data_IF_546962404833
#
_entry.id   IF_546962404833
#
_cell.length_a   1.000
_cell.length_b   1.000
_cell.length_c   1.000
_cell.angle_alpha   90.00
_cell.angle_beta   90.00
_cell.angle_gamma   90.00
#
_symmetry.space_group_name_H-M   'P 1'
#
loop_
_entity.id
_entity.type
_entity.pdbx_description
1 polymer ?
#
# COMPACT_ATOMS: atom_id res chain seq x y z
N UNK A 1 -47.84 50.11 32.56
CA UNK A 1 -48.35 48.84 32.22
C UNK A 1 -47.32 47.92 32.92
N UNK A 2 -47.54 46.60 33.15
CA UNK A 2 -47.16 45.89 33.52
C UNK A 2 -46.24 45.15 32.05
N UNK A 3 -45.06 44.70 31.94
CA UNK A 3 -44.52 43.60 31.10
C UNK A 3 -43.74 42.79 31.43
N UNK A 4 -43.95 41.39 30.33
CA UNK A 4 -43.77 40.37 30.75
C UNK A 4 -42.08 39.80 29.70
N UNK A 5 -42.00 38.41 30.05
CA UNK A 5 -40.89 38.01 29.12
C UNK A 5 -41.15 37.45 27.81
N UNK A 6 -40.48 38.15 26.68
CA UNK A 6 -40.64 38.29 25.61
C UNK A 6 -39.60 37.44 25.00
N UNK A 7 -38.28 37.04 25.64
CA UNK A 7 -37.70 35.68 24.99
C UNK A 7 -38.30 34.65 24.58
N UNK A 8 -37.61 34.52 23.26
CA UNK A 8 -38.52 33.28 22.16
C UNK A 8 -39.75 33.63 22.10
N UNK A 9 -40.28 34.93 21.94
CA UNK A 9 -41.59 34.98 21.10
C UNK A 9 -40.74 35.53 20.01
N UNK A 10 -42.21 35.66 19.00
CA UNK A 10 -42.25 36.39 17.82
C UNK A 10 -41.86 37.67 17.69
N UNK A 11 -41.01 38.65 17.36
CA UNK A 11 -41.18 40.29 17.52
C UNK A 11 -41.74 40.78 17.24
N UNK A 12 -41.95 40.66 15.99
CA UNK A 12 -43.25 41.56 15.07
C UNK A 12 -44.48 41.13 16.04
N UNK A 13 -45.10 40.18 16.56
CA UNK A 13 -46.20 40.40 17.56
C UNK A 13 -45.94 41.13 18.59
N UNK A 14 -45.01 40.65 19.35
CA UNK A 14 -44.55 41.47 20.65
C UNK A 14 -44.50 42.70 20.28
N UNK A 15 -43.52 43.64 19.37
CA UNK A 15 -43.88 44.76 18.87
C UNK A 15 -44.80 45.57 18.67
N UNK A 16 -46.02 44.89 17.96
CA UNK A 16 -47.18 45.36 17.71
C UNK A 16 -48.12 46.06 19.07
N UNK A 17 -47.71 44.63 19.55
CA UNK A 17 -48.85 44.69 20.67
C UNK A 17 -48.33 45.82 21.36
N UNK A 18 -47.13 46.21 21.76
CA UNK A 18 -46.36 47.16 22.68
C UNK A 18 -46.78 48.84 22.23
N UNK A 19 -46.32 48.63 20.88
CA UNK A 19 -47.13 50.06 20.23
C UNK A 19 -48.32 50.20 20.27
N UNK A 20 -49.34 49.75 20.59
CA UNK A 20 -50.78 49.68 20.33
C UNK A 20 -50.89 50.43 21.77
N UNK A 21 -49.90 49.95 22.60
CA UNK A 21 -49.75 49.88 24.13
C UNK A 21 -49.06 51.78 24.23
N UNK A 22 -48.55 52.17 23.49
CA UNK A 22 -48.18 53.20 23.59
C UNK A 22 -46.55 53.12 23.62
N UNK A 23 -45.69 52.00 23.58
CA UNK A 23 -44.25 52.12 24.04
C UNK A 23 -43.29 52.28 22.82
N UNK A 24 -42.80 53.01 22.52
CA UNK A 24 -41.86 53.06 21.36
C UNK A 24 -40.90 51.61 21.67
N UNK A 25 -40.48 50.55 20.43
CA UNK A 25 -39.82 50.32 20.57
C UNK A 25 -38.70 49.69 19.30
N UNK A 26 -37.39 50.15 19.76
CA UNK A 26 -36.34 49.32 19.25
C UNK A 26 -35.73 48.38 18.74
N UNK A 27 -35.22 47.53 17.55
CA UNK A 27 -35.01 46.34 17.46
C UNK A 27 -33.60 46.52 17.08
N UNK A 28 -32.90 45.32 17.54
CA UNK A 28 -31.50 45.47 17.19
C UNK A 28 -31.46 43.97 16.58
N UNK A 29 -30.56 43.90 15.80
CA UNK A 29 -30.33 41.97 15.02
C UNK A 29 -29.06 41.72 15.62
N UNK A 30 -29.29 40.06 15.86
CA UNK A 30 -28.07 39.17 15.87
C UNK A 30 -28.23 37.76 15.62
N UNK A 31 -27.11 37.38 15.05
CA UNK A 31 -26.96 35.73 15.20
C UNK A 31 -27.48 34.96 16.45
N UNK A 32 -28.16 33.67 15.94
CA UNK A 32 -28.20 32.83 17.49
C UNK A 32 -28.98 31.62 16.59
N UNK A 33 -28.09 30.52 17.27
CA UNK A 33 -28.14 29.08 17.59
C UNK A 33 -29.70 28.65 18.19
N UNK A 34 -29.88 29.58 18.69
CA UNK A 34 -30.84 28.90 20.15
C UNK A 34 -32.38 29.37 19.56
N UNK A 35 -32.88 30.23 19.08
CA UNK A 35 -34.08 31.14 18.45
C UNK A 35 -33.91 30.92 17.35
N UNK A 36 -34.92 30.17 16.14
CA UNK A 36 -35.22 30.87 15.25
C UNK A 36 -34.87 32.38 14.39
N UNK A 37 -34.96 32.46 13.50
CA UNK A 37 -35.44 33.93 12.70
C UNK A 37 -36.29 34.62 13.22
N UNK A 38 -36.17 35.95 13.47
CA UNK A 38 -37.39 36.81 13.80
C UNK A 38 -37.55 36.79 15.64
N UNK A 39 -37.50 35.75 16.19
CA UNK A 39 -37.80 35.30 17.71
C UNK A 39 -36.92 36.55 18.29
N UNK A 40 -37.16 36.83 19.31
CA UNK A 40 -36.50 38.02 20.84
C UNK A 40 -35.92 36.71 21.24
N UNK A 41 -33.81 37.64 21.57
CA UNK A 41 -33.13 37.23 22.15
C UNK A 41 -33.14 37.70 23.35
N UNK A 42 -32.83 38.82 23.69
CA UNK A 42 -32.95 39.91 24.86
C UNK A 42 -33.71 40.85 24.66
N UNK A 43 -34.00 41.63 25.60
CA UNK A 43 -35.22 42.61 26.32
C UNK A 43 -34.01 43.53 27.42
N UNK A 44 -34.25 44.73 27.10
CA UNK A 44 -33.90 45.51 28.18
C UNK A 44 -34.50 46.16 29.33
N UNK A 45 -35.07 45.47 29.60
CA UNK A 45 -35.98 45.58 30.68
C UNK A 45 -36.64 44.23 31.56
N UNK A 46 -36.60 44.69 33.24
CA UNK A 46 -36.71 42.82 33.51
C UNK A 46 -38.24 42.39 33.54
N UNK A 47 -38.65 41.85 33.21
CA UNK A 47 -39.77 41.20 33.38
C UNK A 47 -40.99 41.26 34.90
N UNK A 48 -42.18 41.52 34.69
CA UNK A 48 -43.04 41.12 35.43
C UNK A 48 -43.20 42.72 36.32
N UNK A 49 -42.20 44.17 35.89
CA UNK A 49 -42.45 45.09 36.43
C UNK A 49 -43.38 45.72 35.98
N UNK A 50 -44.26 47.32 36.40
CA UNK A 50 -44.35 48.16 35.71
C UNK A 50 -43.32 49.19 34.87
N UNK A 51 -44.12 49.81 33.74
CA UNK A 51 -43.34 50.71 32.99
C UNK A 51 -43.96 51.98 32.39
N UNK A 52 -43.42 52.97 32.60
CA UNK A 52 -44.89 54.34 31.83
C UNK A 52 -44.26 54.33 30.45
N UNK A 53 -45.65 54.09 29.64
CA UNK A 53 -45.65 54.00 27.98
C UNK A 53 -44.90 55.39 27.29
N UNK A 54 -45.42 56.19 27.70
CA UNK A 54 -44.59 57.36 27.37
C UNK A 54 -43.05 57.63 28.23
N UNK A 55 -42.60 57.26 28.73
CA UNK A 55 -41.24 57.67 29.44
C UNK A 55 -40.14 56.61 29.12
N UNK A 56 -40.46 55.21 28.73
CA UNK A 56 -39.85 53.95 28.39
C UNK A 56 -39.66 53.45 27.17
N UNK A 57 -38.02 53.56 26.69
CA UNK A 57 -38.42 52.97 25.34
C UNK A 57 -37.74 51.55 25.43
N UNK A 58 -38.25 50.56 24.98
CA UNK A 58 -38.17 49.33 25.00
C UNK A 58 -37.30 48.83 23.75
N UNK A 59 -36.41 48.14 23.91
CA UNK A 59 -35.04 47.32 22.92
C UNK A 59 -35.46 45.95 23.21
N UNK A 60 -35.11 45.49 21.89
CA UNK A 60 -34.98 43.60 21.81
C UNK A 60 -33.74 43.25 20.66
N UNK A 61 -33.12 42.69 21.38
CA UNK A 61 -32.84 42.12 20.02
C UNK A 61 -33.10 40.91 19.63
N UNK A 62 -33.00 40.80 18.51
CA UNK A 62 -33.98 39.93 17.80
C UNK A 62 -33.11 38.93 16.63
N UNK A 63 -32.71 37.44 16.99
CA UNK A 63 -32.81 36.26 16.03
C UNK A 63 -32.73 36.50 14.48
N UNK A 64 -31.27 36.64 13.52
CA UNK A 64 -31.25 36.67 12.39
C UNK A 64 -31.32 35.08 11.95
N UNK A 65 -31.42 34.36 12.93
CA UNK A 65 -31.40 32.57 12.44
C UNK A 65 -29.33 32.45 12.89
N UNK A 66 -29.46 31.24 12.07
CA UNK A 66 -27.81 30.80 11.99
C UNK A 66 -26.97 31.46 11.32
N UNK A 67 -25.93 31.53 11.46
CA UNK A 67 -24.74 32.34 10.81
C UNK A 67 -24.27 31.48 10.01
N UNK A 68 -24.50 31.42 8.87
CA UNK A 68 -24.04 30.69 7.90
C UNK A 68 -22.08 31.33 6.91
N UNK A 69 -21.49 30.44 6.73
CA UNK A 69 -20.90 30.65 5.94
C UNK A 69 -20.12 30.14 4.55
N UNK A 70 -20.32 30.46 3.93
CA UNK A 70 -19.95 29.70 2.37
C UNK A 70 -18.39 29.18 1.79
N UNK A 71 -18.17 28.39 2.03
CA UNK A 71 -16.66 27.56 2.06
C UNK A 71 -15.99 28.04 0.90
N UNK A 72 -14.56 28.40 1.11
CA UNK A 72 -13.92 28.33 -0.37
C UNK A 72 -13.38 27.02 -0.56
N UNK A 73 -13.24 26.66 -1.48
CA UNK A 73 -12.31 26.11 -2.27
C UNK A 73 -10.98 25.98 -1.41
N UNK A 74 -10.95 24.89 -0.71
CA UNK A 74 -9.66 24.64 0.13
C UNK A 74 -8.66 23.23 -1.26
N UNK A 75 -9.24 23.11 -2.16
CA UNK A 75 -8.38 22.19 -2.63
C UNK A 75 -6.70 22.55 -3.04
N UNK A 76 -5.81 21.85 -2.91
CA UNK A 76 -4.01 22.26 -2.93
C UNK A 76 -3.73 22.91 -2.10
N UNK A 77 -4.69 23.80 -1.24
CA UNK A 77 -4.02 24.29 -0.13
C UNK A 77 -3.05 23.27 0.60
N UNK A 78 -1.96 23.90 1.42
CA UNK A 78 -1.39 23.43 2.82
C UNK A 78 -2.30 23.64 3.97
N UNK A 79 -2.27 22.47 5.21
CA UNK A 79 -2.43 22.36 6.46
C UNK A 79 -2.73 23.93 6.98
N UNK A 80 -1.44 24.35 7.14
CA UNK A 80 -1.25 25.67 7.89
C UNK A 80 -2.53 26.36 7.24
N UNK A 81 -2.45 26.72 5.72
CA UNK A 81 -3.29 27.67 5.08
C UNK A 81 -4.80 27.21 5.54
N UNK A 82 -5.36 26.19 5.34
CA UNK A 82 -6.06 25.25 5.90
C UNK A 82 -6.92 25.91 7.50
N UNK A 83 -5.91 26.02 7.90
CA UNK A 83 -5.84 26.32 9.83
C UNK A 83 -6.16 27.84 9.63
N UNK A 84 -5.61 28.76 9.17
CA UNK A 84 -5.97 30.00 8.93
C UNK A 84 -7.01 30.33 8.40
N UNK A 85 -7.24 29.56 7.29
CA UNK A 85 -8.80 30.08 6.93
C UNK A 85 -9.98 29.80 7.90
N UNK A 86 -9.84 28.61 8.54
CA UNK A 86 -10.90 28.13 9.61
C UNK A 86 -11.06 29.07 10.59
N UNK A 87 -9.89 29.84 10.91
CA UNK A 87 -9.72 30.03 12.21
C UNK A 87 -10.58 31.79 11.66
N UNK A 88 -9.98 32.28 10.49
CA UNK A 88 -10.90 33.93 9.60
C UNK A 88 -12.23 33.67 9.67
N UNK A 89 -12.82 32.77 9.61
CA UNK A 89 -14.46 32.15 9.42
C UNK A 89 -14.64 31.33 10.79
N UNK A 90 -13.47 31.35 11.42
CA UNK A 90 -14.40 30.61 12.81
C UNK A 90 -14.95 29.16 12.66
N UNK A 91 -14.82 28.51 11.91
CA UNK A 91 -14.78 27.16 11.70
C UNK A 91 -13.92 26.19 12.43
N UNK A 92 -14.06 24.84 12.37
CA UNK A 92 -13.63 24.33 13.57
C UNK A 92 -12.57 22.59 12.28
N UNK A 93 -11.56 22.84 11.71
CA UNK A 93 -11.47 21.73 10.73
C UNK A 93 -11.06 20.50 11.64
N UNK A 94 -10.74 19.38 10.95
CA UNK A 94 -10.60 17.79 10.81
C UNK A 94 -9.69 17.29 9.77
N UNK A 95 -8.88 16.64 10.00
CA UNK A 95 -7.97 16.26 9.35
C UNK A 95 -7.73 15.02 8.94
N UNK A 96 -7.56 14.19 7.92
CA UNK A 96 -7.75 12.91 7.69
C UNK A 96 -6.56 12.90 6.07
N UNK A 97 -5.98 11.88 6.17
CA UNK A 97 -4.84 11.16 4.90
C UNK A 97 -5.12 10.71 3.73
N UNK A 98 -5.06 11.06 3.00
CA UNK A 98 -5.22 9.89 1.56
C UNK A 98 -4.04 9.72 1.00
N UNK A 99 -3.93 8.45 0.03
CA UNK A 99 -2.71 8.90 -1.28
C UNK A 99 -3.84 9.22 -2.17
N UNK A 100 -3.17 9.95 -3.09
CA UNK A 100 -3.38 10.26 -3.99
C UNK A 100 -2.09 10.74 -5.75
N UNK A 101 -2.50 10.43 -6.77
CA UNK A 101 -1.61 10.07 -7.89
C UNK A 101 -1.25 11.50 -8.36
N UNK A 102 -2.50 12.38 -8.43
CA UNK A 102 -2.25 13.72 -9.09
C UNK A 102 -2.10 14.87 -7.96
N UNK A 103 -2.46 14.92 -6.76
CA UNK A 103 -1.93 16.04 -5.52
C UNK A 103 -0.76 15.64 -4.66
N UNK A 104 0.32 16.71 -4.93
CA UNK A 104 1.63 16.64 -4.26
C UNK A 104 1.17 16.26 -2.39
N UNK A 105 2.00 15.42 -2.04
CA UNK A 105 2.34 15.47 -0.59
C UNK A 105 2.06 16.90 0.08
N UNK A 106 1.08 16.40 1.46
CA UNK A 106 0.72 17.79 2.32
C UNK A 106 -0.21 18.90 1.55
N UNK A 107 -1.03 18.65 0.23
CA UNK A 107 -1.65 19.02 -0.19
C UNK A 107 -3.01 18.93 -0.03
N UNK A 108 -3.98 19.65 -0.02
CA UNK A 108 -5.27 19.39 0.14
C UNK A 108 -5.93 18.59 -1.18
N UNK A 109 -6.71 17.05 -0.74
CA UNK A 109 -6.92 16.42 -2.20
C UNK A 109 -8.59 16.46 -2.41
N UNK A 110 -9.20 16.92 -0.77
CA UNK A 110 -11.14 17.86 -1.03
C UNK A 110 -11.16 18.06 0.42
N UNK A 111 -12.00 18.64 0.59
CA UNK A 111 -12.94 18.89 1.71
C UNK A 111 -14.65 18.41 2.08
N UNK A 112 -15.03 18.32 3.11
CA UNK A 112 -16.32 18.30 3.18
C UNK A 112 -17.05 19.40 4.68
N UNK A 113 -17.68 20.17 4.46
CA UNK A 113 -18.85 20.02 2.95
C UNK A 113 -17.87 20.27 1.70
N UNK A 114 -18.91 20.70 0.89
CA UNK A 114 -17.74 20.91 -0.56
C UNK A 114 -18.08 22.30 -0.77
N UNK A 115 -16.85 23.09 -1.75
CA UNK A 115 -16.60 24.08 -1.94
C UNK A 115 -18.18 24.77 -2.30
N UNK A 116 -18.59 26.02 -1.97
CA UNK A 116 -19.74 27.08 -2.31
C UNK A 116 -21.03 26.18 -1.30
N UNK A 117 -20.50 25.27 -0.67
CA UNK A 117 -22.41 24.93 0.13
C UNK A 117 -21.43 26.00 1.67
N UNK A 118 -22.57 25.64 1.97
CA UNK A 118 -22.90 26.73 3.43
C UNK A 118 -22.48 25.76 4.59
N UNK A 119 -21.91 26.48 5.51
CA UNK A 119 -21.68 25.49 6.75
C UNK A 119 -22.12 26.84 8.23
N UNK A 120 -22.69 26.11 9.22
CA UNK A 120 -22.64 27.10 10.35
C UNK A 120 -21.38 27.52 10.49
N UNK A 121 -21.14 28.64 11.34
CA UNK A 121 -20.22 29.36 12.16
C UNK A 121 -20.05 28.10 13.38
N UNK A 122 -18.96 28.29 13.32
CA UNK A 122 -18.73 27.12 14.34
C UNK A 122 -18.63 25.50 14.09
N UNK A 123 -18.88 25.33 12.84
CA UNK A 123 -19.33 24.28 12.35
C UNK A 123 -17.90 23.30 11.95
N UNK A 124 -18.06 21.90 11.89
CA UNK A 124 -16.95 21.20 11.54
C UNK A 124 -16.40 21.03 10.46
N UNK A 125 -15.81 21.18 9.91
CA UNK A 125 -14.69 21.05 8.20
C UNK A 125 -13.92 19.81 8.39
N UNK A 126 -14.25 18.91 7.51
CA UNK A 126 -13.31 17.56 6.99
C UNK A 126 -12.58 18.15 5.98
N UNK A 127 -11.13 18.02 6.19
CA UNK A 127 -9.95 17.79 5.21
C UNK A 127 -9.35 17.18 5.20
N UNK A 128 -8.92 16.49 3.62
CA UNK A 128 -8.45 14.92 2.96
C UNK A 128 -7.16 15.73 3.13
N UNK A 129 -5.92 15.69 3.09
CA UNK A 129 -4.04 15.82 2.99
C UNK A 129 -3.91 14.88 2.21
N UNK A 130 -3.33 14.85 1.12
CA UNK A 130 -2.28 14.18 0.32
C UNK A 130 -1.44 13.49 1.01
N UNK A 131 -0.91 11.97 0.86
CA UNK A 131 0.08 11.43 1.17
C UNK A 131 1.42 11.01 0.14
N UNK A 132 0.78 11.39 -1.22
CA UNK A 132 1.45 11.65 -2.32
C UNK A 132 1.15 9.99 -2.96
N UNK A 133 1.67 9.80 -3.74
CA UNK A 133 1.28 8.54 -4.49
C UNK A 133 1.39 7.15 -4.09
N UNK A 134 0.39 6.82 -4.16
CA UNK A 134 1.04 4.95 -3.04
C UNK A 134 2.07 4.25 -3.88
N UNK A 135 3.11 4.08 -2.88
CA UNK A 135 4.11 3.26 -3.24
C UNK A 135 3.54 1.93 -3.34
N UNK A 136 3.21 0.94 -4.25
CA UNK A 136 3.06 -0.47 -4.00
C UNK A 136 4.34 -1.16 -3.59
N UNK A 137 4.60 -2.00 -2.73
CA UNK A 137 5.21 -2.82 -2.13
C UNK A 137 5.11 -4.14 -2.78
N UNK A 138 4.40 -4.30 -3.63
CA UNK A 138 3.64 -5.14 -4.31
C UNK A 138 5.11 -6.50 -4.27
N UNK A 139 4.75 -7.46 -4.20
CA UNK A 139 5.57 -8.72 -4.32
C UNK A 139 4.73 -8.82 -5.98
N UNK A 140 5.70 -9.56 -6.56
CA UNK A 140 6.09 -9.56 -7.88
C UNK A 140 6.76 -10.56 -8.37
N UNK A 141 6.08 -11.64 -9.20
CA UNK A 141 6.49 -13.25 -9.78
C UNK A 141 6.86 -12.78 -11.50
N UNK A 142 8.28 -13.38 -11.72
CA UNK A 142 8.46 -13.44 -13.29
C UNK A 142 9.61 -15.04 -13.08
N UNK A 143 9.97 -15.58 -14.54
CA UNK A 143 11.05 -16.49 -14.74
C UNK A 143 11.99 -16.24 -15.36
N UNK A 144 13.00 -16.64 -15.39
CA UNK A 144 13.77 -16.87 -16.04
C UNK A 144 14.40 -18.32 -16.74
N UNK A 145 14.49 -18.21 -17.84
CA UNK A 145 14.92 -19.81 -18.37
C UNK A 145 16.40 -19.67 -18.65
N UNK A 146 17.04 -20.88 -18.40
CA UNK A 146 18.32 -20.87 -18.05
C UNK A 146 18.72 -22.13 -19.10
N UNK A 147 19.66 -22.69 -20.33
CA UNK A 147 20.34 -24.12 -20.44
C UNK A 147 21.27 -23.58 -20.01
N UNK A 148 21.65 -24.88 -19.47
CA UNK A 148 22.64 -25.62 -18.49
C UNK A 148 22.69 -26.59 -19.43
N UNK A 149 24.77 -26.40 -20.11
CA UNK A 149 25.26 -27.82 -20.67
C UNK A 149 24.97 -28.65 -20.15
N UNK A 150 25.33 -29.59 -20.59
CA UNK A 150 25.34 -30.96 -20.04
C UNK A 150 27.66 -30.87 -20.45
N UNK A 151 27.96 -31.89 -20.21
CA UNK A 151 29.92 -31.82 -20.42
C UNK A 151 29.63 -32.63 -19.81
N UNK A 152 30.89 -34.32 -20.84
CA UNK A 152 30.67 -35.48 -20.55
C UNK A 152 32.19 -35.42 -20.33
N UNK A 153 32.58 -35.69 -19.10
CA UNK A 153 33.81 -36.27 -18.37
C UNK A 153 34.10 -37.26 -18.80
N UNK A 154 34.37 -38.55 -19.73
CA UNK A 154 34.63 -39.39 -20.39
C UNK A 154 36.19 -39.67 -19.61
N UNK A 155 36.03 -40.44 -18.77
CA UNK A 155 37.78 -40.98 -18.04
C UNK A 155 37.32 -42.35 -19.16
N UNK A 156 38.89 -42.80 -19.37
CA UNK A 156 39.34 -43.81 -20.19
C UNK A 156 38.92 -44.74 -19.35
N UNK A 157 38.29 -46.07 -19.70
CA UNK A 157 38.18 -47.38 -19.39
C UNK A 157 39.64 -47.82 -19.62
N UNK A 158 40.46 -47.97 -18.19
CA UNK A 158 41.59 -48.85 -18.27
C UNK A 158 40.68 -50.42 -17.98
N UNK A 159 41.37 -51.04 -19.08
CA UNK A 159 40.90 -52.75 -19.17
C UNK A 159 41.69 -53.29 -18.22
N UNK A 160 41.08 -53.29 -17.40
CA UNK A 160 42.03 -54.66 -16.09
C UNK A 160 41.94 -56.09 -16.41
N UNK A 161 43.06 -56.24 -17.52
CA UNK A 161 42.96 -57.79 -17.71
C UNK A 161 43.76 -58.43 -16.43
N UNK A 162 43.12 -59.01 -15.81
CA UNK A 162 44.15 -59.67 -14.59
C UNK A 162 44.55 -60.64 -15.15
N UNK A 163 45.70 -61.40 -15.10
CA UNK A 163 45.81 -62.45 -14.60
C UNK A 163 47.21 -63.02 -13.98
N UNK A 164 47.25 -63.16 -12.46
CA UNK A 164 48.31 -64.59 -12.18
C UNK A 164 47.59 -65.06 -10.47
N UNK A 165 46.82 -65.60 -11.25
CA UNK A 165 45.84 -66.67 -9.73
C UNK A 165 47.45 -67.28 -9.16
N UNK A 166 47.04 -67.63 -7.95
CA UNK A 166 46.66 -68.99 -7.64
C UNK A 166 45.82 -69.76 -6.65
N UNK A 167 45.57 -71.22 -6.91
CA UNK A 167 44.18 -71.12 -6.49
C UNK A 167 44.04 -73.22 -5.12
N UNK A 168 43.39 -73.10 -4.44
CA UNK A 168 42.58 -74.14 -3.84
C UNK A 168 43.63 -75.26 -3.62
N UNK A 169 42.83 -76.39 -2.62
CA UNK A 169 43.58 -77.54 -1.84
C UNK A 169 43.69 -78.32 -2.81
N UNK A 170 44.43 -79.45 -2.45
CA UNK A 170 44.50 -81.13 -2.22
C UNK A 170 44.71 -81.61 -3.72
N UNK A 171 46.08 -82.78 -3.54
CA UNK A 171 46.29 -83.92 -3.93
C UNK A 171 46.42 -84.52 -5.63
N UNK A 172 47.54 -84.51 -6.07
CA UNK A 172 47.71 -85.38 -6.87
C UNK A 172 47.27 -86.23 -8.31
N UNK A 173 47.50 -86.26 -9.11
CA UNK A 173 48.53 -87.29 -9.99
C UNK A 173 48.18 -87.13 -11.11
N UNK A 174 49.36 -86.29 -12.40
CA UNK A 174 49.76 -87.28 -13.71
C UNK A 174 49.06 -86.61 -14.55
N UNK A 175 50.03 -85.97 -15.92
CA UNK A 175 50.10 -86.54 -17.17
C UNK A 175 49.09 -85.89 -17.88
N UNK A 176 50.28 -84.78 -19.21
CA UNK A 176 50.27 -83.43 -20.05
C UNK A 176 49.57 -84.34 -21.05
N UNK A 177 49.47 -83.98 -22.88
CA UNK A 177 48.70 -82.51 -22.76
C UNK A 177 48.49 -82.97 -24.37
N UNK A 178 47.16 -82.33 -24.78
CA UNK A 178 46.94 -81.88 -26.63
C UNK A 178 46.32 -80.44 -26.93
N UNK A 179 46.39 -79.32 -27.07
CA UNK A 179 46.60 -78.73 -28.19
C UNK A 179 45.77 -78.71 -29.17
N UNK A 180 44.23 -77.77 -29.38
CA UNK A 180 44.96 -76.88 -30.40
C UNK A 180 43.76 -76.18 -30.75
N UNK A 181 43.83 -74.79 -31.51
CA UNK A 181 43.01 -74.15 -32.76
C UNK A 181 41.93 -73.33 -32.23
N UNK A 182 41.94 -72.00 -32.54
CA UNK A 182 41.24 -71.04 -33.61
C UNK A 182 39.89 -70.09 -33.26
N UNK A 183 40.02 -68.89 -32.89
CA UNK A 183 39.58 -67.94 -32.95
C UNK A 183 38.03 -67.94 -33.28
N UNK A 184 37.84 -66.53 -32.51
CA UNK A 184 36.66 -65.52 -32.93
C UNK A 184 36.95 -64.17 -32.68
N UNK A 185 36.54 -63.28 -33.65
CA UNK A 185 36.78 -61.93 -33.62
C UNK A 185 35.62 -61.24 -32.18
N UNK A 186 35.79 -60.92 -31.50
CA UNK A 186 34.38 -60.21 -31.09
C UNK A 186 35.09 -58.77 -31.27
N UNK A 187 34.23 -57.97 -31.73
CA UNK A 187 34.33 -56.62 -31.98
C UNK A 187 33.38 -55.99 -30.95
N UNK A 188 34.36 -55.98 -29.58
CA UNK A 188 33.12 -55.10 -28.63
C UNK A 188 32.93 -53.40 -28.83
N UNK A 189 31.80 -52.70 -28.90
CA UNK A 189 31.73 -51.88 -29.19
C UNK A 189 31.17 -51.44 -27.55
N UNK A 190 32.50 -50.70 -27.64
CA UNK A 190 31.97 -50.53 -25.34
C UNK A 190 31.15 -48.98 -25.37
N UNK A 191 30.15 -49.65 -24.77
CA UNK A 191 29.08 -48.37 -24.78
C UNK A 191 29.52 -47.45 -23.50
N UNK A 192 30.20 -46.33 -23.34
CA UNK A 192 30.19 -45.77 -22.43
C UNK A 192 29.00 -44.94 -22.04
N UNK A 193 29.04 -45.58 -20.57
CA UNK A 193 27.42 -44.48 -19.46
C UNK A 193 28.08 -43.28 -19.76
N UNK A 194 27.24 -42.44 -19.81
CA UNK A 194 27.12 -40.92 -19.84
C UNK A 194 26.89 -40.92 -18.05
N UNK A 195 28.22 -40.58 -18.29
CA UNK A 195 28.36 -39.61 -16.29
C UNK A 195 27.69 -38.70 -16.43
N UNK A 196 26.74 -38.74 -15.31
CA UNK A 196 25.73 -37.84 -14.91
C UNK A 196 26.45 -36.43 -14.23
N UNK A 197 25.87 -35.39 -14.77
CA UNK A 197 26.44 -34.35 -14.03
C UNK A 197 25.55 -33.63 -12.80
N UNK A 198 26.34 -33.64 -12.02
CA UNK A 198 25.34 -32.82 -10.59
C UNK A 198 25.62 -31.24 -10.59
N UNK A 199 24.14 -30.96 -10.72
CA UNK A 199 23.58 -29.30 -10.56
C UNK A 199 23.18 -28.89 -9.58
N UNK A 200 24.13 -28.18 -8.90
CA UNK A 200 22.91 -26.89 -7.56
C UNK A 200 22.70 -25.95 -7.86
N UNK A 201 21.77 -25.22 -7.62
CA UNK A 201 20.99 -24.26 -8.39
C UNK A 201 20.61 -23.14 -7.05
N UNK A 202 21.55 -22.52 -6.74
CA UNK A 202 21.01 -21.24 -6.12
C UNK A 202 20.36 -19.94 -6.01
N UNK A 203 19.37 -19.33 -5.66
CA UNK A 203 18.50 -18.34 -5.70
C UNK A 203 18.58 -17.65 -4.89
N UNK A 204 18.32 -16.29 -5.38
CA UNK A 204 17.90 -14.69 -4.12
C UNK A 204 16.80 -14.56 -4.56
N UNK A 205 15.53 -14.54 -3.85
CA UNK A 205 14.74 -13.60 -3.96
C UNK A 205 14.05 -13.24 -2.82
N UNK A 206 12.75 -12.45 -2.51
CA UNK A 206 11.88 -12.48 -1.54
C UNK A 206 11.57 -13.35 -0.61
N UNK A 207 11.86 -15.03 -0.70
CA UNK A 207 11.47 -15.85 -0.41
C UNK A 207 12.75 -17.01 0.19
N UNK A 208 13.75 -16.86 -1.05
CA UNK A 208 15.16 -17.84 -0.66
C UNK A 208 16.50 -17.17 -0.56
N UNK A 209 17.57 -17.75 -0.12
CA UNK A 209 18.47 -16.97 0.45
C UNK A 209 19.86 -17.76 -0.73
N UNK A 210 20.92 -16.41 -1.05
CA UNK A 210 21.41 -16.72 -1.96
C UNK A 210 22.86 -17.99 -1.61
N UNK A 211 22.97 -18.08 -0.12
CA UNK A 211 23.66 -18.84 0.86
C UNK A 211 23.20 -20.56 0.49
N UNK A 212 21.94 -20.79 0.03
CA UNK A 212 21.66 -21.94 0.46
C UNK A 212 20.91 -22.78 -0.89
N UNK A 213 21.64 -23.72 -1.22
CA UNK A 213 20.82 -24.78 -2.59
C UNK A 213 19.48 -24.52 -2.68
N UNK A 214 19.02 -23.82 -4.12
CA UNK A 214 17.31 -23.56 -4.05
C UNK A 214 16.64 -24.87 -4.48
N UNK A 215 17.43 -25.47 -6.08
CA UNK A 215 16.99 -27.16 -6.11
C UNK A 215 18.70 -27.80 -6.31
N UNK A 216 18.61 -29.16 -6.28
CA UNK A 216 19.96 -30.05 -6.75
C UNK A 216 19.21 -31.18 -7.65
N UNK A 217 20.06 -31.23 -8.90
CA UNK A 217 19.08 -32.37 -10.09
C UNK A 217 20.93 -32.66 -10.62
N UNK A 218 20.26 -34.30 -11.13
CA UNK A 218 21.33 -34.51 -11.91
C UNK A 218 21.45 -34.02 -13.46
N UNK A 219 21.66 -34.25 -14.17
CA UNK A 219 21.70 -34.06 -16.25
C UNK A 219 22.87 -35.31 -16.91
N UNK A 220 21.95 -35.48 -17.94
CA UNK A 220 23.10 -36.32 -19.08
C UNK A 220 23.11 -35.75 -20.49
N UNK A 221 22.41 -34.43 -20.68
CA UNK A 221 22.04 -34.11 -21.80
C UNK A 221 21.78 -32.50 -21.87
N UNK A 222 22.28 -31.46 -22.59
CA UNK A 222 21.68 -29.91 -21.97
C UNK A 222 20.04 -29.61 -21.75
N UNK A 223 20.17 -29.24 -20.62
CA UNK A 223 19.13 -29.18 -19.91
C UNK A 223 18.73 -27.85 -19.56
N UNK A 224 17.27 -27.09 -20.43
CA UNK A 224 16.04 -25.85 -19.70
C UNK A 224 15.73 -26.30 -18.27
N UNK A 225 15.61 -24.83 -17.45
CA UNK A 225 15.87 -24.93 -16.47
C UNK A 225 14.57 -23.09 -16.51
N UNK A 226 13.46 -23.55 -16.05
CA UNK A 226 12.42 -22.26 -15.21
C UNK A 226 12.81 -22.49 -13.74
N UNK A 227 13.58 -20.52 -14.00
CA UNK A 227 13.68 -19.83 -12.27
C UNK A 227 12.85 -18.90 -11.61
N UNK A 228 11.82 -19.28 -11.03
CA UNK A 228 10.58 -18.40 -10.73
C UNK A 228 11.30 -17.42 -9.53
N UNK A 229 11.20 -16.17 -9.88
CA UNK A 229 11.44 -14.85 -8.42
C UNK A 229 10.41 -14.63 -8.65
N UNK A 230 10.23 -14.00 -7.09
CA UNK A 230 9.43 -13.45 -6.34
C UNK A 230 9.83 -11.99 -5.85
N UNK A 231 9.86 -10.91 -5.81
CA UNK A 231 10.45 -9.96 -5.87
C UNK A 231 9.71 -8.30 -5.77
N UNK A 232 9.89 -7.27 -4.51
CA UNK A 232 8.97 -6.55 -4.45
C UNK A 232 9.91 -5.61 -5.61
N UNK A 233 9.54 -3.88 -5.56
CA UNK A 233 10.04 -2.79 -6.14
C UNK A 233 11.85 -2.68 -5.94
N UNK A 234 11.99 -3.04 -4.77
CA UNK A 234 13.25 -2.11 -4.16
C UNK A 234 14.25 -3.60 -3.90
N UNK A 235 13.64 -5.12 -4.38
CA UNK A 235 14.69 -6.33 -4.18
C UNK A 235 15.39 -6.37 -5.33
N UNK A 236 16.58 -6.99 -5.53
CA UNK A 236 17.30 -7.77 -6.38
C UNK A 236 17.50 -9.13 -6.44
N UNK A 237 17.09 -9.98 -7.23
CA UNK A 237 16.94 -11.21 -7.46
C UNK A 237 18.81 -11.36 -8.05
N UNK A 238 19.26 -12.80 -7.69
CA UNK A 238 20.35 -13.52 -7.97
C UNK A 238 20.18 -15.12 -8.13
N UNK A 239 20.95 -15.41 -9.25
CA UNK A 239 21.02 -16.71 -9.15
C UNK A 239 22.25 -16.93 -9.36
N UNK A 240 22.81 -18.46 -9.13
CA UNK A 240 23.88 -19.39 -9.44
C UNK A 240 23.78 -20.43 -9.65
N UNK A 241 24.67 -21.43 -10.99
CA UNK A 241 24.32 -22.38 -11.27
C UNK A 241 26.05 -23.26 -11.27
N UNK A 242 26.12 -24.17 -10.13
CA UNK A 242 26.96 -24.95 -10.14
C UNK A 242 27.07 -26.24 -10.42
N UNK A 243 28.08 -26.95 -11.10
CA UNK A 243 28.35 -28.30 -12.06
C UNK A 243 29.35 -28.70 -11.33
N UNK A 244 29.43 -29.99 -10.72
CA UNK A 244 30.21 -31.12 -10.04
C UNK A 244 31.10 -29.69 -9.43
N UNK A 245 30.74 -29.00 -8.45
CA UNK A 245 31.48 -28.12 -7.52
C UNK A 245 31.98 -26.82 -8.19
N UNK A 246 31.69 -26.64 -9.25
CA UNK A 246 32.15 -25.50 -10.58
C UNK A 246 31.32 -24.56 -10.61
N UNK A 247 31.24 -23.42 -10.29
CA UNK A 247 29.99 -22.41 -10.99
C UNK A 247 30.59 -22.28 -12.54
N UNK A 248 29.39 -22.18 -12.83
CA UNK A 248 29.02 -22.29 -14.00
C UNK A 248 28.37 -21.25 -14.71
N UNK A 249 27.37 -20.81 -14.51
CA UNK A 249 26.61 -19.90 -14.25
C UNK A 249 26.67 -18.58 -13.31
N UNK A 250 26.74 -17.42 -13.25
CA UNK A 250 26.48 -16.37 -12.23
C UNK A 250 25.36 -15.11 -12.46
N UNK A 251 24.26 -14.91 -12.03
CA UNK A 251 24.02 -13.35 -12.25
C UNK A 251 23.71 -12.70 -10.85
N UNK A 252 24.42 -11.69 -10.57
CA UNK A 252 24.30 -10.98 -9.03
C UNK A 252 23.17 -9.55 -9.29
N UNK A 253 22.34 -9.47 -10.37
CA UNK A 253 21.56 -8.45 -10.61
C UNK A 253 20.75 -8.80 -11.55
N UNK A 254 19.34 -9.28 -10.90
CA UNK A 254 17.96 -9.36 -12.02
C UNK A 254 16.87 -8.34 -11.15
N UNK A 255 16.72 -7.46 -12.16
CA UNK A 255 15.78 -6.26 -11.43
C UNK A 255 13.82 -7.16 -12.00
N UNK A 256 12.91 -6.45 -10.98
CA UNK A 256 12.03 -6.97 -11.86
C UNK A 256 11.46 -6.19 -12.94
N UNK A 257 11.41 -6.94 -14.08
CA UNK A 257 10.93 -5.69 -15.38
C UNK A 257 9.60 -5.69 -15.16
N UNK A 258 9.14 -4.34 -15.57
CA UNK A 258 8.02 -3.83 -15.55
C UNK A 258 7.63 -4.24 -17.45
N UNK A 259 6.82 -5.32 -17.70
CA UNK A 259 6.23 -5.36 -18.95
C UNK A 259 4.61 -4.45 -18.51
N UNK A 260 5.21 -3.29 -19.29
CA UNK A 260 4.34 -2.52 -19.62
C UNK A 260 3.91 -2.81 -21.07
N UNK A 261 2.63 -4.04 -20.76
CA UNK A 261 1.58 -3.96 -21.99
C UNK A 261 1.17 -2.76 -22.36
N UNK A 262 1.53 -2.23 -23.37
CA UNK A 262 0.58 -0.96 -24.09
C UNK A 262 -0.39 -1.96 -24.69
#
# INVERSE_FOLDING_TARGET
MRLDNYVGQSYNKVATKLRNEGFKVKRRSAPSNTFGTGKILQQNFNPNHQFDPKKKTLSFVVSTGIKEITLKDLTGMTKGQVVAYANEVELNPTFDYAYSSTVPSGNVIRQTPAAGEQIQQGGSLMVYISRGKKTSNELKSFSTRVTIPYHNDAKPIYDQTDDSTTSENSSELGTDPVTDSSSSLDESTSQQQPEENVILIYLKDHDHDFSRVYRQMVISQDTTVSLPFKLTKNEIGKYKIVRDGKTIYEITALLMKCTNRS
#
